data_IF_299424078118
#
_entry.id   IF_299424078118
#
_cell.length_a   1.000
_cell.length_b   1.000
_cell.length_c   1.000
_cell.angle_alpha   90.00
_cell.angle_beta   90.00
_cell.angle_gamma   90.00
#
_symmetry.space_group_name_H-M   'P 1'
#
loop_
_entity.id
_entity.type
_entity.pdbx_description
1 polymer ?
#
# COMPACT_ATOMS: atom_id res chain seq x y z
N UNK A 1 -1.34 -20.80 16.43
CA UNK A 1 -2.48 -21.03 15.25
C UNK A 1 -1.78 -20.34 14.08
N UNK A 2 -2.22 -20.18 12.71
CA UNK A 2 -1.30 -19.44 11.61
C UNK A 2 -2.46 -17.57 11.95
N UNK A 3 -1.56 -17.25 11.64
CA UNK A 3 -1.51 -15.70 11.29
C UNK A 3 -1.57 -15.55 9.85
N UNK A 4 -1.73 -14.05 9.32
CA UNK A 4 -1.84 -14.14 7.85
C UNK A 4 -1.50 -13.20 7.26
N UNK A 5 -0.10 -12.63 6.95
CA UNK A 5 0.16 -11.26 6.19
C UNK A 5 0.03 -11.07 4.57
N UNK A 6 -0.37 -10.01 4.22
CA UNK A 6 -0.68 -10.00 2.48
C UNK A 6 0.02 -8.00 2.21
N UNK A 7 1.16 -8.37 2.03
CA UNK A 7 1.82 -7.47 1.44
C UNK A 7 0.58 -6.90 -0.24
N UNK A 8 0.06 -6.23 0.13
CA UNK A 8 -1.06 -5.05 -1.47
C UNK A 8 -0.23 -4.46 -1.96
N UNK A 9 -0.05 -4.50 -3.02
CA UNK A 9 0.58 -2.91 -4.35
C UNK A 9 -1.18 -2.57 -5.03
N UNK A 10 -1.08 -1.58 -5.32
CA UNK A 10 -2.21 -0.65 -6.19
C UNK A 10 -1.55 -0.47 -7.50
N UNK A 11 -1.61 -1.42 -8.43
CA UNK A 11 -1.04 -0.82 -9.84
C UNK A 11 -1.48 0.21 -10.13
N UNK A 12 -2.49 0.34 -10.22
CA UNK A 12 -3.10 1.91 -11.39
C UNK A 12 -3.52 2.89 -10.43
N UNK A 13 -2.52 3.07 -9.13
CA UNK A 13 -3.05 4.16 -8.22
C UNK A 13 -2.08 5.39 -8.93
N UNK A 14 -2.79 6.93 -9.18
CA UNK A 14 -1.86 8.14 -9.69
C UNK A 14 -1.80 8.42 -8.40
N UNK A 15 0.10 8.94 -8.09
CA UNK A 15 0.44 9.69 -7.30
C UNK A 15 0.26 11.07 -7.97
N UNK A 16 -0.20 11.95 -7.01
CA UNK A 16 -0.28 13.34 -6.86
C UNK A 16 1.14 14.14 -6.82
N UNK A 17 2.28 14.51 -8.05
CA UNK A 17 3.25 14.90 -7.73
C UNK A 17 3.43 16.57 -8.27
N UNK A 18 3.71 17.20 -6.94
CA UNK A 18 3.82 19.05 -7.59
C UNK A 18 4.30 19.02 -8.71
N UNK A 19 4.00 19.93 -9.54
CA UNK A 19 5.37 20.41 -10.72
C UNK A 19 5.84 20.94 -10.38
N UNK A 20 7.37 21.22 -10.69
CA UNK A 20 8.59 22.17 -10.58
C UNK A 20 7.78 23.68 -11.38
N UNK A 21 7.88 24.14 -11.03
CA UNK A 21 7.34 25.92 -11.36
C UNK A 21 8.24 25.55 -12.64
N UNK A 22 7.92 25.66 -13.88
CA UNK A 22 8.71 26.37 -15.19
C UNK A 22 7.95 28.04 -14.63
N UNK A 23 8.68 29.05 -14.98
CA UNK A 23 8.43 30.42 -15.16
C UNK A 23 8.38 30.46 -16.62
N UNK A 24 7.89 30.59 -17.35
CA UNK A 24 7.70 31.15 -18.67
C UNK A 24 7.38 31.87 -18.77
N UNK A 25 7.96 33.54 -19.56
CA UNK A 25 8.21 34.33 -19.90
C UNK A 25 7.21 34.78 -20.83
N UNK A 26 6.19 34.82 -21.41
CA UNK A 26 5.11 34.85 -22.58
C UNK A 26 5.42 36.47 -22.75
N UNK A 27 5.68 36.43 -24.31
CA UNK A 27 5.33 37.95 -24.55
C UNK A 27 4.15 38.09 -25.11
N UNK A 28 3.58 39.54 -25.24
CA UNK A 28 2.34 40.42 -24.37
C UNK A 28 1.22 40.23 -26.09
N UNK A 29 1.43 39.15 -26.69
CA UNK A 29 1.10 39.29 -28.03
C UNK A 29 -0.18 38.18 -28.37
N UNK A 30 -0.65 37.69 -27.26
CA UNK A 30 -1.43 36.44 -27.26
C UNK A 30 -2.93 36.24 -26.81
N UNK A 31 -3.71 36.53 -27.95
CA UNK A 31 -5.05 36.48 -27.11
C UNK A 31 -6.21 35.65 -26.57
N UNK A 32 -4.97 35.03 -25.57
CA UNK A 32 -5.70 33.54 -24.86
C UNK A 32 -5.94 34.14 -23.46
N UNK A 33 -6.55 34.68 -22.96
CA UNK A 33 -6.41 35.12 -21.18
C UNK A 33 -7.52 33.93 -20.82
N UNK A 34 -8.50 33.75 -21.58
CA UNK A 34 -9.97 32.48 -20.76
C UNK A 34 -8.95 31.39 -20.89
N UNK A 35 -8.43 30.86 -22.07
CA UNK A 35 -7.21 29.20 -22.43
C UNK A 35 -6.37 29.36 -20.82
N UNK A 36 -5.86 30.45 -20.81
CA UNK A 36 -4.64 30.17 -19.99
C UNK A 36 -5.10 29.76 -18.60
N UNK A 37 -5.92 30.48 -17.97
CA UNK A 37 -6.78 30.25 -16.28
C UNK A 37 -7.11 29.07 -16.00
N UNK A 38 -7.60 28.18 -17.15
CA UNK A 38 -7.88 26.93 -17.06
C UNK A 38 -6.73 25.94 -17.33
N UNK A 39 -5.58 26.17 -17.65
CA UNK A 39 -4.05 25.74 -17.99
C UNK A 39 -3.35 25.45 -16.79
N UNK A 40 -3.82 26.87 -15.67
CA UNK A 40 -3.03 27.13 -14.45
C UNK A 40 -3.33 26.73 -13.24
N UNK A 41 -4.72 25.75 -13.01
CA UNK A 41 -5.48 25.59 -12.22
C UNK A 41 -5.02 24.16 -11.56
N UNK A 42 -4.71 23.03 -12.71
CA UNK A 42 -3.74 21.53 -12.04
C UNK A 42 -2.64 21.96 -11.57
N UNK A 43 -2.39 21.83 -10.59
CA UNK A 43 -1.23 22.16 -10.28
C UNK A 43 -0.38 20.40 -9.55
N UNK A 44 -1.06 19.80 -9.98
CA UNK A 44 -1.07 18.45 -9.78
C UNK A 44 -0.56 17.78 -11.10
N UNK A 45 0.85 16.84 -11.41
CA UNK A 45 1.19 15.97 -12.13
C UNK A 45 0.50 14.43 -11.64
N UNK A 46 -0.23 13.56 -12.41
CA UNK A 46 -0.24 12.84 -12.30
C UNK A 46 0.14 11.82 -12.58
N UNK A 47 1.51 11.18 -12.26
CA UNK A 47 2.32 10.35 -12.35
C UNK A 47 1.73 8.42 -12.54
N UNK A 48 1.25 8.09 -13.53
CA UNK A 48 1.70 6.62 -13.75
C UNK A 48 2.56 5.67 -13.11
N UNK A 49 2.48 4.91 -12.60
CA UNK A 49 3.88 3.96 -12.70
C UNK A 49 4.49 4.22 -11.39
N UNK A 50 4.28 5.08 -10.58
CA UNK A 50 4.62 4.66 -9.18
C UNK A 50 4.24 3.95 -8.15
N UNK A 51 2.54 3.65 -8.46
CA UNK A 51 1.89 2.82 -7.63
C UNK A 51 1.62 3.16 -6.23
N UNK A 52 0.96 2.33 -5.34
CA UNK A 52 1.06 2.59 -3.45
C UNK A 52 1.17 1.19 -3.04
N UNK A 53 1.17 0.90 -2.07
CA UNK A 53 1.67 -0.08 -1.31
C UNK A 53 1.22 -0.21 -0.10
N UNK A 54 0.29 -1.26 1.05
CA UNK A 54 0.02 -1.17 2.04
C UNK A 54 0.48 -2.67 2.62
N UNK A 55 -0.27 -2.82 3.63
CA UNK A 55 0.02 -4.27 3.93
C UNK A 55 -1.41 -4.62 5.14
N UNK A 56 -2.10 -5.46 4.71
CA UNK A 56 -2.81 -6.46 5.32
C UNK A 56 -2.30 -7.36 6.02
N UNK A 57 -2.48 -7.25 7.72
CA UNK A 57 -2.31 -8.99 8.25
C UNK A 57 -3.73 -9.04 9.26
N UNK A 58 -3.83 -10.44 9.77
CA UNK A 58 -4.93 -11.08 10.20
C UNK A 58 -4.52 -11.85 11.36
N UNK A 59 -4.62 -12.09 12.64
CA UNK A 59 -4.46 -12.25 13.41
C UNK A 59 -5.65 -13.56 13.67
N UNK A 60 -5.46 -14.61 14.13
CA UNK A 60 -6.63 -15.80 14.26
C UNK A 60 -6.63 -15.86 15.75
N UNK A 61 -7.97 -15.63 16.30
CA UNK A 61 -7.91 -15.83 17.91
C UNK A 61 -8.58 -16.95 18.27
N UNK A 62 -8.62 -17.86 18.07
CA UNK A 62 -9.71 -18.98 18.07
C UNK A 62 -10.31 -19.25 17.10
N UNK A 63 -10.24 -18.88 15.97
CA UNK A 63 -11.28 -18.83 15.12
C UNK A 63 -11.59 -17.66 14.92
N UNK A 64 -11.60 -16.77 15.26
CA UNK A 64 -11.81 -15.14 14.91
C UNK A 64 -10.88 -14.43 14.84
N UNK A 65 -11.45 -13.86 13.21
CA UNK A 65 -9.84 -12.99 12.72
C UNK A 65 -9.72 -11.94 12.95
N UNK A 66 -8.60 -11.40 13.48
CA UNK A 66 -8.54 -10.10 14.25
C UNK A 66 -7.67 -9.06 12.81
N UNK A 67 -8.85 -8.28 12.22
CA UNK A 67 -7.81 -7.72 10.88
C UNK A 67 -6.83 -6.25 11.10
N UNK A 68 -6.26 -6.21 10.86
CA UNK A 68 -5.54 -4.72 10.87
C UNK A 68 -4.75 -4.47 8.99
N UNK A 69 -5.17 -3.04 8.71
CA UNK A 69 -4.32 -2.80 7.58
C UNK A 69 -3.84 -1.71 7.56
N UNK A 70 -2.36 -0.97 7.50
CA UNK A 70 -1.69 0.18 7.63
C UNK A 70 -0.77 0.37 6.24
N UNK A 71 -0.43 1.27 5.98
CA UNK A 71 -0.31 1.94 4.61
C UNK A 71 1.09 3.43 5.01
N UNK A 72 2.09 3.51 4.21
CA UNK A 72 2.60 4.23 4.38
C UNK A 72 3.11 5.29 3.24
N UNK A 73 2.62 6.77 3.06
CA UNK A 73 2.96 7.65 1.67
C UNK A 73 2.96 9.14 2.08
N UNK A 74 3.41 9.86 0.83
CA UNK A 74 3.08 11.03 1.17
C UNK A 74 1.66 11.54 1.12
N UNK A 75 0.85 12.24 2.31
CA UNK A 75 -0.28 12.19 2.47
C UNK A 75 0.04 13.88 2.89
N UNK A 76 -0.71 14.07 3.65
CA UNK A 76 -0.71 15.56 4.47
C UNK A 76 0.50 16.87 4.85
N UNK A 77 1.68 15.77 5.34
CA UNK A 77 2.18 16.54 5.24
C UNK A 77 3.72 16.81 4.01
N UNK A 78 3.19 15.70 3.59
CA UNK A 78 4.50 15.64 2.20
C UNK A 78 5.87 14.89 2.58
N UNK A 79 5.87 14.73 3.91
CA UNK A 79 7.22 14.20 4.39
C UNK A 79 7.31 12.92 4.42
N UNK A 80 6.08 11.79 4.45
CA UNK A 80 5.82 10.37 4.96
C UNK A 80 5.26 10.66 6.09
N UNK A 81 4.02 9.90 5.74
CA UNK A 81 3.01 9.04 7.37
C UNK A 81 2.82 8.13 7.52
N UNK A 82 2.97 7.25 8.36
CA UNK A 82 2.09 5.69 8.96
C UNK A 82 0.51 5.97 8.66
N UNK A 83 -0.04 5.42 8.39
CA UNK A 83 -1.66 5.50 7.89
C UNK A 83 -2.28 3.88 8.48
N UNK A 84 -3.26 3.97 9.51
CA UNK A 84 -4.19 2.91 10.16
C UNK A 84 -5.29 3.21 9.07
N UNK A 85 -5.92 2.21 8.55
CA UNK A 85 -7.05 1.93 8.19
C UNK A 85 -8.30 1.51 8.91
N UNK A 86 -9.36 1.57 9.15
CA UNK A 86 -10.11 0.63 10.27
C UNK A 86 -10.60 -0.03 9.19
N UNK A 87 -10.66 -2.00 9.53
CA UNK A 87 -11.17 -2.82 8.75
C UNK A 87 -12.03 -3.86 9.27
N UNK A 88 -12.73 -4.31 8.69
CA UNK A 88 -13.82 -5.21 9.55
C UNK A 88 -12.83 -6.44 9.58
N UNK A 89 -13.15 -7.22 10.40
CA UNK A 89 -12.83 -8.63 11.41
C UNK A 89 -12.88 -10.13 10.24
N UNK A 90 -11.67 -10.55 9.74
CA UNK A 90 -11.87 -11.68 8.98
C UNK A 90 -12.18 -12.65 9.58
N UNK A 91 -13.22 -13.72 8.46
CA UNK A 91 -13.50 -15.06 9.43
C UNK A 91 -12.53 -15.86 9.17
N UNK A 92 -12.38 -17.22 9.79
CA UNK A 92 -11.96 -17.88 9.53
C UNK A 92 -12.20 -19.69 9.16
N UNK A 93 -11.98 -20.22 8.68
CA UNK A 93 -12.80 -21.39 7.80
C UNK A 93 -11.46 -22.38 8.21
N UNK A 94 -11.15 -23.64 9.05
CA UNK A 94 -10.14 -24.85 9.05
C UNK A 94 -8.71 -24.38 8.62
N UNK A 95 -8.73 -22.61 9.94
CA UNK A 95 -7.44 -22.61 10.30
C UNK A 95 -7.07 -21.24 9.33
N UNK A 96 -7.82 -21.06 7.90
CA UNK A 96 -7.75 -20.10 6.88
C UNK A 96 -8.29 -19.08 6.77
N UNK A 97 -7.97 -17.94 6.30
CA UNK A 97 -8.96 -17.06 6.41
C UNK A 97 -10.38 -17.41 5.26
N UNK A 98 -11.59 -17.12 5.44
CA UNK A 98 -12.27 -17.33 4.44
C UNK A 98 -12.47 -15.91 3.66
N UNK A 99 -12.55 -17.03 2.10
CA UNK A 99 -12.67 -15.86 0.74
C UNK A 99 -13.58 -14.92 0.85
N UNK A 100 -14.61 -14.80 1.53
CA UNK A 100 -16.12 -14.71 1.19
C UNK A 100 -15.77 -13.03 2.40
N UNK A 101 -15.65 -13.21 3.51
CA UNK A 101 -14.60 -12.34 4.45
C UNK A 101 -13.47 -11.43 3.82
N UNK A 102 -12.67 -12.03 3.62
CA UNK A 102 -11.54 -11.69 2.81
C UNK A 102 -11.91 -10.90 1.21
N UNK A 103 -12.77 -11.42 0.90
CA UNK A 103 -13.22 -10.09 -0.58
C UNK A 103 -14.00 -9.02 -0.13
N UNK A 104 -14.65 -9.14 1.13
CA UNK A 104 -15.45 -7.94 1.64
C UNK A 104 -13.87 -6.81 2.07
N UNK A 105 -13.03 -7.34 2.46
CA UNK A 105 -12.01 -6.64 2.96
C UNK A 105 -11.50 -5.91 1.98
N UNK A 106 -11.13 -6.70 0.69
CA UNK A 106 -10.03 -6.41 -0.33
C UNK A 106 -10.85 -4.99 -0.84
N UNK A 107 -12.56 -5.46 -1.43
CA UNK A 107 -13.12 -4.49 -1.77
C UNK A 107 -13.43 -3.06 -0.67
N UNK A 108 -13.24 -3.39 0.14
CA UNK A 108 -13.38 -2.18 1.76
C UNK A 108 -11.69 -1.20 1.01
N UNK A 109 -10.88 -2.03 1.25
CA UNK A 109 -9.01 -1.41 0.92
C UNK A 109 -9.24 -0.77 -0.03
N UNK A 110 -9.62 -1.44 -1.37
CA UNK A 110 -9.54 -0.64 -2.90
C UNK A 110 -10.18 0.89 -2.98
N UNK A 111 -11.40 0.45 -2.08
CA UNK A 111 -12.20 1.53 -2.34
C UNK A 111 -11.47 2.79 -1.18
N UNK A 112 -11.29 2.33 -0.03
CA UNK A 112 -10.62 3.31 0.87
C UNK A 112 -9.06 3.97 0.84
N UNK A 113 -8.05 3.23 0.20
CA UNK A 113 -6.88 3.53 0.00
C UNK A 113 -6.06 2.89 -1.45
N UNK A 114 -7.00 2.62 -2.32
CA UNK A 114 -6.60 2.00 -4.21
C UNK A 114 -7.48 2.67 -5.29
N UNK A 115 -7.89 3.99 -4.47
CA UNK A 115 -8.93 4.81 -5.95
C UNK A 115 -9.59 3.87 -6.62
N UNK A 116 -10.12 2.63 -5.70
CA UNK A 116 -11.15 2.36 -6.57
C UNK A 116 -10.36 0.57 -7.75
N UNK A 117 -9.17 1.21 -7.40
CA UNK A 117 -8.61 0.04 -8.68
C UNK A 117 -8.42 -1.39 -8.33
N UNK A 118 -7.28 -1.85 -8.93
CA UNK A 118 -7.38 -3.38 -8.94
C UNK A 118 -6.53 -3.39 -7.36
N UNK A 119 -6.11 -4.60 -6.93
CA UNK A 119 -5.33 -5.14 -5.99
C UNK A 119 -4.30 -6.49 -6.36
N UNK A 120 -3.21 -6.08 -6.37
CA UNK A 120 -2.24 -6.99 -6.87
C UNK A 120 -1.42 -7.57 -5.18
N UNK A 121 -1.07 -9.03 -4.63
CA UNK A 121 -0.71 -8.86 -3.65
C UNK A 121 -0.82 -10.83 -3.23
N UNK A 122 0.10 -10.85 -2.47
CA UNK A 122 0.27 -12.41 -1.79
C UNK A 122 -0.29 -12.90 -0.52
N UNK A 123 -0.76 -13.77 0.06
CA UNK A 123 -1.06 -14.60 1.41
C UNK A 123 0.29 -15.03 1.61
N UNK A 124 0.56 -14.92 2.67
CA UNK A 124 2.33 -15.35 3.41
C UNK A 124 1.29 -16.15 4.80
N UNK A 125 1.71 -16.79 5.07
CA UNK A 125 1.27 -17.96 6.49
C UNK A 125 2.41 -17.49 7.65
N UNK A 126 1.94 -17.02 8.57
CA UNK A 126 3.19 -16.46 9.73
C UNK A 126 2.46 -16.42 11.36
N UNK A 127 2.85 -18.03 11.20
CA UNK A 127 2.27 -18.75 12.89
C UNK A 127 2.85 -17.43 13.99
N UNK A 128 1.88 -16.99 14.91
CA UNK A 128 2.31 -16.33 15.91
C UNK A 128 2.87 -15.16 15.90
N UNK A 129 2.66 -14.22 14.54
CA UNK A 129 3.33 -13.09 14.34
C UNK A 129 2.21 -11.52 14.12
N UNK A 130 0.93 -11.95 14.45
CA UNK A 130 -0.05 -10.96 14.68
C UNK A 130 0.87 -9.65 15.64
N UNK A 131 0.98 -10.24 16.69
CA UNK A 131 1.45 -9.29 17.73
C UNK A 131 2.48 -8.30 17.70
N UNK A 132 3.86 -8.78 16.68
CA UNK A 132 5.55 -8.33 15.98
C UNK A 132 4.43 -7.03 15.00
N UNK A 133 4.10 -7.67 14.49
CA UNK A 133 3.88 -7.01 13.09
C UNK A 133 2.87 -5.30 13.60
N UNK A 134 1.67 -6.07 14.59
CA UNK A 134 1.02 -4.98 15.24
C UNK A 134 1.46 -3.56 16.02
N UNK A 135 2.98 -4.14 16.74
CA UNK A 135 3.65 -3.42 17.65
C UNK A 135 4.45 -2.34 16.31
N UNK A 136 4.83 -3.12 15.45
CA UNK A 136 5.94 -2.62 14.68
C UNK A 136 4.99 -1.01 13.79
N UNK A 137 3.79 -1.37 13.42
CA UNK A 137 3.05 -0.54 12.93
C UNK A 137 2.59 0.75 13.89
N UNK A 138 2.30 -0.03 15.09
CA UNK A 138 2.28 0.84 15.59
C UNK A 138 3.33 2.44 16.16
N UNK A 139 4.58 1.47 16.61
CA UNK A 139 5.76 2.22 16.56
C UNK A 139 6.05 3.08 15.34
N UNK A 140 5.80 2.89 13.94
CA UNK A 140 5.70 3.55 13.11
C UNK A 140 4.18 4.60 12.76
N UNK A 141 3.82 4.77 13.16
CA UNK A 141 2.74 5.44 13.46
C UNK A 141 2.86 6.53 14.56
N UNK A 142 3.22 6.30 15.68
CA UNK A 142 3.98 7.11 16.50
C UNK A 142 4.99 7.97 16.35
N UNK A 143 5.91 7.50 15.40
CA UNK A 143 7.27 8.25 14.90
C UNK A 143 6.74 9.23 13.48
N UNK A 144 5.21 9.57 13.15
CA UNK A 144 4.84 10.45 12.85
C UNK A 144 4.58 11.47 13.43
N UNK A 145 4.89 11.94 14.73
CA UNK A 145 4.92 13.25 15.48
C UNK A 145 6.16 13.94 15.39
N UNK A 146 7.27 12.79 15.43
CA UNK A 146 8.96 13.12 15.65
C UNK A 146 9.48 13.96 14.74
N UNK A 147 9.66 15.45 14.53
CA UNK A 147 10.10 16.35 13.73
C UNK A 147 11.44 15.77 12.73
N UNK A 148 11.75 14.59 13.67
CA UNK A 148 13.65 14.46 13.43
C UNK A 148 13.56 12.72 12.32
N UNK A 149 11.97 12.39 12.06
CA UNK A 149 11.88 10.79 11.67
C UNK A 149 12.66 11.19 10.21
N UNK A 150 12.54 9.82 9.82
CA UNK A 150 12.89 9.79 8.34
C UNK A 150 12.42 10.35 7.36
N UNK A 151 12.81 10.77 6.44
CA UNK A 151 11.82 11.47 5.07
C UNK A 151 11.28 10.66 3.97
N UNK A 152 10.36 10.57 3.59
CA UNK A 152 9.99 9.54 2.44
C UNK A 152 11.05 9.94 0.93
N UNK A 153 11.53 8.87 0.64
CA UNK A 153 12.12 8.51 -0.32
C UNK A 153 11.60 7.84 -1.06
N UNK A 154 11.39 7.88 -2.42
CA UNK A 154 10.32 6.83 -3.30
C UNK A 154 11.74 5.35 -3.42
N UNK A 155 12.94 5.95 -3.12
CA UNK A 155 13.86 4.37 -3.39
C UNK A 155 13.77 3.63 -2.54
N UNK A 156 14.34 4.93 -0.85
CA UNK A 156 14.78 4.09 0.25
C UNK A 156 14.48 4.33 1.03
N UNK A 157 13.04 4.61 1.12
CA UNK A 157 11.63 4.84 2.30
C UNK A 157 11.10 4.92 1.60
N UNK A 158 9.65 3.97 1.15
CA UNK A 158 8.88 4.10 0.50
C UNK A 158 7.66 3.29 1.04
N UNK A 159 6.28 3.46 0.41
CA UNK A 159 5.59 2.25 0.62
C UNK A 159 5.68 1.36 0.76
N UNK A 160 6.83 0.97 -0.50
CA UNK A 160 7.55 -0.90 -0.16
C UNK A 160 8.46 -0.87 0.55
N UNK A 161 9.30 -0.08 0.91
CA UNK A 161 10.00 -0.56 2.25
C UNK A 161 9.29 -0.60 3.48
N UNK A 162 8.04 0.05 3.80
CA UNK A 162 7.22 0.09 5.16
C UNK A 162 6.77 -1.49 4.77
N UNK A 163 6.11 -1.78 4.11
CA UNK A 163 5.56 -2.93 3.79
C UNK A 163 6.61 -4.34 4.32
N UNK A 164 7.84 -4.12 3.29
CA UNK A 164 8.84 -4.99 3.43
C UNK A 164 9.54 -5.01 5.06
N UNK A 165 9.21 -3.69 5.52
CA UNK A 165 10.18 -4.10 6.76
C UNK A 165 8.96 -4.84 8.37
N UNK A 166 7.62 -4.67 7.82
CA UNK A 166 6.41 -5.39 8.22
C UNK A 166 6.25 -7.09 8.33
N UNK A 167 6.54 -7.19 6.99
CA UNK A 167 6.45 -8.55 6.18
C UNK A 167 7.87 -9.33 6.81
N UNK A 168 9.50 -8.47 6.96
CA UNK A 168 10.04 -8.92 7.75
C UNK A 168 10.22 -9.13 9.37
N UNK A 169 9.48 -8.28 10.11
CA UNK A 169 9.22 -8.01 11.61
C UNK A 169 8.39 -9.69 11.88
N UNK A 170 7.87 -10.61 10.54
CA UNK A 170 7.06 -11.48 10.71
C UNK A 170 7.90 -12.27 10.79
N UNK A 171 9.23 -12.65 9.99
CA UNK A 171 10.23 -13.34 10.06
C UNK A 171 10.57 -13.87 8.88
N UNK A 172 9.24 -13.18 7.85
CA UNK A 172 9.61 -13.66 6.31
C UNK A 172 10.87 -13.50 5.99
N UNK A 173 11.36 -14.94 5.14
CA UNK A 173 12.64 -14.49 4.40
C UNK A 173 12.12 -14.55 2.71
N UNK A 174 12.71 -13.44 2.06
CA UNK A 174 12.82 -13.82 0.88
C UNK A 174 13.84 -13.11 -0.02
N UNK A 175 13.84 -13.25 -1.20
CA UNK A 175 14.98 -12.32 -2.04
C UNK A 175 14.98 -11.36 -1.95
N UNK A 176 15.51 -10.57 -1.04
CA UNK A 176 15.72 -8.48 -1.46
C UNK A 176 16.69 -8.25 -2.14
N UNK A 177 17.71 -9.08 -2.69
CA UNK A 177 18.84 -8.80 -3.26
C UNK A 177 18.42 -7.74 -4.85
N UNK A 178 17.34 -8.21 -5.20
CA UNK A 178 17.03 -8.53 -6.61
C UNK A 178 15.27 -7.51 -6.36
N UNK A 179 14.82 -6.74 -5.34
CA UNK A 179 13.92 -5.90 -5.25
C UNK A 179 14.25 -4.42 -5.61
N UNK A 180 13.37 -4.26 -6.96
CA UNK A 180 13.35 -2.84 -7.24
C UNK A 180 12.47 -2.13 -6.58
N UNK A 181 12.57 -0.79 -6.12
CA UNK A 181 11.61 -0.43 -5.01
C UNK A 181 10.17 0.28 -5.60
N UNK A 182 10.61 0.16 -6.50
CA UNK A 182 8.44 0.03 -7.32
C UNK A 182 7.63 -0.83 -7.07
N UNK A 183 6.42 -1.05 -6.96
CA UNK A 183 5.74 -1.71 -6.08
C UNK A 183 5.12 -2.57 -6.52
N UNK A 184 4.90 -2.60 -8.41
CA UNK A 184 4.72 -3.43 -9.39
C UNK A 184 5.79 -4.67 -9.40
N UNK A 185 6.80 -4.16 -9.34
CA UNK A 185 8.22 -5.01 -9.16
C UNK A 185 8.12 -5.88 -7.92
N UNK A 186 8.21 -5.42 -7.18
CA UNK A 186 8.34 -5.78 -5.50
C UNK A 186 7.29 -7.01 -5.35
N UNK A 187 5.75 -6.69 -5.92
CA UNK A 187 4.88 -7.87 -5.89
C UNK A 187 5.24 -9.12 -6.98
N UNK A 188 5.66 -8.90 -7.58
CA UNK A 188 5.83 -9.76 -9.22
C UNK A 188 6.80 -10.57 -8.39
N UNK A 189 7.89 -10.34 -7.52
CA UNK A 189 9.36 -11.21 -6.74
C UNK A 189 8.82 -11.91 -6.12
N UNK A 190 7.61 -11.43 -4.87
CA UNK A 190 6.90 -12.25 -4.30
C UNK A 190 6.01 -13.32 -4.59
N UNK A 191 5.45 -13.13 -5.99
CA UNK A 191 4.24 -14.07 -6.18
C UNK A 191 5.43 -15.41 -6.89
N UNK A 192 6.21 -15.20 -7.33
CA UNK A 192 7.18 -16.07 -7.14
C UNK A 192 7.70 -16.94 -6.09
N UNK A 193 7.11 -16.96 -4.87
CA UNK A 193 7.75 -17.59 -3.85
C UNK A 193 6.04 -17.82 -3.11
N UNK A 194 5.09 -16.76 -2.88
CA UNK A 194 3.68 -16.93 -2.64
C UNK A 194 2.73 -17.11 -3.37
N UNK A 195 1.87 -17.85 -2.15
CA UNK A 195 0.48 -17.83 -2.98
C UNK A 195 -0.06 -16.28 -3.14
N UNK A 196 -0.46 -16.21 -4.91
CA UNK A 196 -1.14 -15.05 -5.24
C UNK A 196 -2.22 -14.69 -4.97
N UNK A 197 -2.59 -13.62 -4.84
CA UNK A 197 -3.90 -12.81 -4.84
C UNK A 197 -4.11 -11.49 -5.78
N UNK A 198 -5.01 -11.52 -6.60
CA UNK A 198 -5.59 -10.59 -7.30
C UNK A 198 -6.98 -10.27 -6.78
N UNK A 199 -7.24 -9.08 -6.92
CA UNK A 199 -8.79 -8.03 -6.66
C UNK A 199 -8.87 -7.01 -7.56
N UNK A 200 -10.31 -7.18 -8.08
CA UNK A 200 -10.32 -6.68 -9.18
C UNK A 200 -11.81 -6.98 -9.79
N UNK A 201 -12.85 -6.05 -9.64
CA UNK A 201 -13.99 -6.23 -10.04
C UNK A 201 -15.00 -6.85 -9.19
N UNK A 202 -15.04 -6.56 -7.73
CA UNK A 202 -15.13 -7.04 -6.75
C UNK A 202 -15.20 -9.09 -6.44
N UNK A 203 -14.11 -9.72 -7.58
CA UNK A 203 -13.72 -10.93 -8.08
C UNK A 203 -12.48 -11.08 -7.22
N UNK A 204 -11.88 -11.58 -6.04
CA UNK A 204 -11.08 -11.95 -5.04
C UNK A 204 -10.67 -13.72 -5.81
N UNK A 205 -9.23 -13.73 -6.85
CA UNK A 205 -8.37 -14.56 -7.05
C UNK A 205 -7.35 -14.87 -6.15
N UNK A 206 -7.36 -16.16 -6.13
CA UNK A 206 -6.30 -16.76 -4.98
C UNK A 206 -5.70 -18.28 -5.92
N UNK A 207 -4.51 -17.78 -6.53
CA UNK A 207 -3.77 -19.00 -7.21
C UNK A 207 -3.00 -19.49 -6.23
N UNK A 208 -2.49 -20.69 -5.71
CA UNK A 208 -1.44 -21.36 -5.21
C UNK A 208 -0.62 -21.80 -6.07
N UNK A 209 0.51 -21.82 -5.97
CA UNK A 209 1.88 -22.87 -5.77
C UNK A 209 1.48 -24.37 -5.17
#
# INVERSE_FOLDING_TARGET
MSDYVFPLVFPDFLIAVPRPSIKVDLPDFLPFDDVIEDLLDDKTTKVPDLGHAGVLFIGNQGGKGVTKYYEYGRYRSGSGETRRRPMPDCSFINGKPETRSLTDIFHHISKVSGQNGRISGVSIEVPEKYKIMLEYCKKRVSENRNPNRKKYDIINYSCVTFVQEVVESAGVKYDSSVLDARPISYINTLKSEFTDINYFSNTLEIEGH
#
